data_IF_801043449694
#
_entry.id   IF_801043449694
#
_cell.length_a   1.000
_cell.length_b   1.000
_cell.length_c   1.000
_cell.angle_alpha   90.00
_cell.angle_beta   90.00
_cell.angle_gamma   90.00
#
_symmetry.space_group_name_H-M   'P 1'
#
loop_
_entity.id
_entity.type
_entity.pdbx_description
1 polymer ?
#
# COMPACT_ATOMS: atom_id res chain seq x y z
N UNK A 1 -22.97 11.11 3.12
CA UNK A 1 -23.34 11.31 4.05
C UNK A 1 -23.75 10.10 5.22
N UNK A 2 -24.93 9.48 4.74
CA UNK A 2 -25.86 8.38 5.18
C UNK A 2 -24.71 6.88 4.96
N UNK A 3 -24.32 6.90 3.80
CA UNK A 3 -23.66 5.60 3.82
C UNK A 3 -22.09 6.22 3.86
N UNK A 4 -21.43 6.97 4.13
CA UNK A 4 -20.21 6.88 4.91
C UNK A 4 -20.43 7.02 6.45
N UNK A 5 -21.11 7.34 7.22
CA UNK A 5 -22.20 6.75 8.56
C UNK A 5 -21.74 5.98 8.91
N UNK A 6 -22.51 4.61 8.00
CA UNK A 6 -22.77 3.22 8.50
C UNK A 6 -21.26 2.43 7.85
N UNK A 7 -20.54 2.92 7.19
CA UNK A 7 -19.21 2.78 6.71
C UNK A 7 -18.12 2.44 8.08
N UNK A 8 -18.34 4.10 8.48
CA UNK A 8 -17.44 4.74 10.03
C UNK A 8 -17.75 3.69 11.42
N UNK A 9 -19.50 3.50 11.17
CA UNK A 9 -19.78 2.63 12.54
C UNK A 9 -19.13 1.24 12.11
N UNK A 10 -19.07 0.95 10.70
CA UNK A 10 -19.32 -0.63 10.68
C UNK A 10 -16.97 -0.79 11.37
N UNK A 11 -16.42 0.30 10.41
CA UNK A 11 -15.39 0.38 10.89
C UNK A 11 -14.78 0.12 12.36
N UNK A 12 -16.06 1.00 12.93
CA UNK A 12 -15.64 1.27 14.77
C UNK A 12 -16.10 0.26 15.00
N UNK A 13 -16.92 -0.49 14.84
CA UNK A 13 -17.41 -1.89 15.19
C UNK A 13 -16.28 -2.73 15.14
N UNK A 14 -15.75 -2.78 14.18
CA UNK A 14 -14.74 -3.63 13.59
C UNK A 14 -12.61 -3.49 14.29
N UNK A 15 -12.85 -2.78 14.92
CA UNK A 15 -11.88 -1.99 15.65
C UNK A 15 -11.70 -2.06 16.87
N UNK A 16 -13.17 -2.21 17.26
CA UNK A 16 -13.61 -3.05 19.03
C UNK A 16 -13.73 -4.37 18.90
N UNK A 17 -13.94 -5.29 18.26
CA UNK A 17 -13.87 -6.30 17.65
C UNK A 17 -12.57 -6.71 17.74
N UNK A 18 -11.18 -6.51 16.83
CA UNK A 18 -10.39 -6.77 16.90
C UNK A 18 -9.64 -6.42 18.07
N UNK A 19 -9.90 -5.23 19.15
CA UNK A 19 -9.31 -4.64 20.17
C UNK A 19 -9.49 -5.63 21.10
N UNK A 20 -10.52 -6.49 21.62
CA UNK A 20 -10.88 -7.61 22.36
C UNK A 20 -10.81 -8.68 22.17
N UNK A 21 -10.58 -9.30 21.05
CA UNK A 21 -10.15 -10.50 20.50
C UNK A 21 -8.45 -10.58 20.63
N UNK A 22 -7.73 -9.61 21.14
CA UNK A 22 -6.32 -9.81 20.74
C UNK A 22 -5.14 -9.55 22.24
N UNK A 23 -5.06 -10.55 22.30
CA UNK A 23 -4.43 -11.30 23.51
C UNK A 23 -3.62 -10.41 24.48
N UNK A 24 -2.71 -10.09 23.56
CA UNK A 24 -1.49 -8.87 23.93
C UNK A 24 -1.99 -7.30 23.46
N UNK A 25 -2.84 -6.92 24.72
CA UNK A 25 -3.10 -5.70 24.27
C UNK A 25 -2.34 -4.21 23.86
N UNK A 26 -0.97 -4.40 24.55
CA UNK A 26 0.24 -3.54 24.17
C UNK A 26 0.96 -3.90 23.20
N UNK A 27 1.26 -4.58 22.43
CA UNK A 27 1.68 -5.03 21.17
C UNK A 27 0.55 -4.78 20.00
N UNK A 28 -0.86 -4.69 20.64
CA UNK A 28 -2.00 -4.49 19.65
C UNK A 28 -1.58 -2.72 19.38
N UNK A 29 -1.09 -2.32 20.24
CA UNK A 29 -1.48 -0.83 20.22
C UNK A 29 -0.32 0.03 19.53
N UNK A 30 0.49 -0.73 19.26
CA UNK A 30 2.06 -0.32 18.40
C UNK A 30 1.80 -1.20 17.04
N UNK A 31 0.62 -1.70 16.27
CA UNK A 31 1.09 -2.04 15.26
C UNK A 31 0.36 -1.57 14.23
N UNK A 32 1.12 -1.19 13.26
CA UNK A 32 0.72 0.07 11.78
C UNK A 32 -1.09 0.03 12.08
N UNK A 33 -1.43 -1.27 11.61
CA UNK A 33 -2.74 -1.25 11.41
C UNK A 33 -3.52 -0.57 12.21
N UNK A 34 -3.16 -0.85 13.42
CA UNK A 34 -4.23 -0.16 14.87
C UNK A 34 -3.73 1.34 14.71
N UNK A 35 -2.65 1.90 14.69
CA UNK A 35 -2.10 3.06 14.69
C UNK A 35 -3.11 3.80 13.68
N UNK A 36 -3.16 3.65 12.70
CA UNK A 36 -3.74 4.02 11.03
C UNK A 36 -5.12 3.77 11.91
N UNK A 37 -6.11 3.05 12.25
CA UNK A 37 -7.54 2.78 12.41
C UNK A 37 -7.46 3.88 13.75
N UNK A 38 -6.66 3.91 14.63
CA UNK A 38 -6.70 5.46 15.76
C UNK A 38 -6.80 6.78 15.07
N UNK A 39 -5.96 6.60 13.96
CA UNK A 39 -6.11 7.95 13.22
C UNK A 39 -7.14 8.83 12.60
N UNK A 40 -7.85 7.73 12.10
CA UNK A 40 -9.21 7.63 10.88
C UNK A 40 -10.09 8.02 12.00
N UNK A 41 -10.83 6.98 12.64
CA UNK A 41 -11.82 6.63 13.38
C UNK A 41 -11.92 8.05 13.94
N UNK A 42 -11.31 8.62 15.19
CA UNK A 42 -11.93 9.92 16.10
C UNK A 42 -11.94 10.98 14.95
N UNK A 43 -11.42 11.81 13.97
CA UNK A 43 -11.53 12.41 13.26
C UNK A 43 -12.82 12.45 12.51
N UNK A 44 -12.75 11.26 12.26
CA UNK A 44 -14.57 10.92 11.42
C UNK A 44 -15.88 11.18 11.79
N UNK A 45 -15.35 10.81 13.57
CA UNK A 45 -16.61 10.70 14.38
C UNK A 45 -16.53 12.90 14.87
N UNK A 46 -15.69 13.32 14.88
CA UNK A 46 -15.60 14.48 15.11
C UNK A 46 -16.36 15.40 14.04
N UNK A 47 -15.82 15.33 12.82
CA UNK A 47 -16.17 15.92 11.60
C UNK A 47 -17.69 15.60 11.58
N UNK A 48 -18.31 14.34 11.90
CA UNK A 48 -20.18 13.87 12.06
C UNK A 48 -20.74 15.23 13.31
N UNK A 49 -19.61 14.82 14.15
CA UNK A 49 -20.38 15.84 15.62
C UNK A 49 -20.43 17.27 15.36
N UNK A 50 -19.57 17.58 14.63
CA UNK A 50 -19.57 19.41 14.49
C UNK A 50 -20.44 19.26 12.89
N UNK A 51 -20.86 18.98 12.32
CA UNK A 51 -21.31 18.85 11.02
C UNK A 51 -20.62 19.90 10.02
N UNK A 52 -19.50 20.03 10.23
CA UNK A 52 -18.37 20.48 9.46
C UNK A 52 -17.09 19.11 8.69
N UNK A 53 -17.70 19.12 7.51
CA UNK A 53 -16.64 18.77 6.54
C UNK A 53 -15.34 18.52 6.38
N UNK A 54 -14.90 18.05 7.02
CA UNK A 54 -13.28 18.33 7.12
C UNK A 54 -12.62 17.49 6.83
N UNK A 55 -11.96 17.42 5.18
CA UNK A 55 -11.35 16.98 4.37
C UNK A 55 -10.00 16.33 5.25
N UNK A 56 -9.47 17.25 6.05
CA UNK A 56 -8.12 16.75 6.61
C UNK A 56 -7.40 15.08 6.60
N UNK A 57 -7.27 14.65 7.72
CA UNK A 57 -7.09 13.37 7.85
C UNK A 57 -7.70 11.98 7.00
N UNK A 58 -8.67 12.49 6.17
CA UNK A 58 -9.39 11.35 5.05
C UNK A 58 -8.26 10.10 4.29
N UNK A 59 -7.16 10.82 3.74
CA UNK A 59 -5.91 10.43 3.13
C UNK A 59 -5.68 9.05 3.71
N UNK A 60 -5.96 9.34 4.92
CA UNK A 60 -5.27 7.88 5.64
C UNK A 60 -6.08 6.93 5.85
N UNK A 61 -7.35 6.96 5.50
CA UNK A 61 -7.80 5.88 4.64
C UNK A 61 -7.29 5.10 3.71
N UNK A 62 -6.69 5.58 2.52
CA UNK A 62 -6.17 4.71 1.98
C UNK A 62 -5.08 3.62 2.50
N UNK A 63 -4.45 4.06 3.25
CA UNK A 63 -3.87 2.95 4.42
C UNK A 63 -4.56 1.55 4.15
N UNK A 64 -5.97 1.14 4.07
CA UNK A 64 -6.41 0.21 4.71
C UNK A 64 -6.61 -0.54 3.51
N UNK A 65 -6.32 0.12 2.14
CA UNK A 65 -5.84 -1.04 0.98
C UNK A 65 -5.11 -2.17 1.25
N UNK A 66 -4.13 -2.22 2.49
CA UNK A 66 -3.24 -2.86 3.20
C UNK A 66 -3.79 -3.97 3.31
N UNK A 67 -5.26 -3.96 3.56
CA UNK A 67 -5.72 -5.24 4.66
C UNK A 67 -6.77 -6.14 3.55
N UNK A 68 -6.88 -5.36 2.03
CA UNK A 68 -7.37 -6.25 0.89
C UNK A 68 -7.01 -7.72 1.03
N UNK A 69 -5.86 -6.95 0.67
CA UNK A 69 -5.35 -9.25 1.21
C UNK A 69 -5.60 -10.13 1.95
N UNK A 70 -5.51 -9.61 3.24
CA UNK A 70 -6.06 -10.21 3.94
C UNK A 70 -7.64 -10.97 3.70
N UNK A 71 -8.50 -10.05 2.96
CA UNK A 71 -9.66 -10.18 3.02
C UNK A 71 -9.95 -11.27 2.17
N UNK A 72 -9.24 -10.85 1.02
CA UNK A 72 -9.13 -11.77 0.07
C UNK A 72 -9.05 -13.51 -0.16
N UNK A 73 -7.79 -13.51 1.09
CA UNK A 73 -7.50 -14.79 1.90
C UNK A 73 -8.77 -15.41 2.41
N UNK A 74 -9.82 -14.91 3.53
CA UNK A 74 -10.63 -14.57 4.39
C UNK A 74 -11.58 -15.48 3.05
N UNK A 75 -11.75 -14.82 1.89
CA UNK A 75 -13.17 -15.26 1.08
C UNK A 75 -12.70 -16.39 0.17
N UNK A 76 -11.18 -17.18 0.82
CA UNK A 76 -10.84 -18.19 -0.59
C UNK A 76 -10.78 -17.97 -1.97
N UNK A 77 -10.62 -16.39 -2.33
CA UNK A 77 -10.40 -16.39 -3.88
C UNK A 77 -9.35 -16.35 -4.36
N UNK A 78 -8.17 -16.72 -3.15
CA UNK A 78 -6.49 -16.65 -3.34
C UNK A 78 -5.98 -17.87 -1.98
N UNK A 79 -6.13 -19.03 -2.94
CA UNK A 79 -5.64 -19.91 -2.03
C UNK A 79 -4.15 -20.41 -1.94
N UNK A 80 -3.24 -19.59 -3.09
CA UNK A 80 -2.01 -19.88 -3.44
C UNK A 80 -0.78 -18.88 -2.61
N UNK A 81 -0.23 -19.43 -1.64
CA UNK A 81 0.63 -18.53 -0.69
C UNK A 81 1.92 -17.67 -1.34
N UNK A 82 1.94 -18.00 -2.52
CA UNK A 82 2.67 -16.90 -3.31
C UNK A 82 1.76 -15.52 -3.97
N UNK A 83 0.48 -16.11 -4.69
CA UNK A 83 -0.48 -14.70 -4.94
C UNK A 83 -1.02 -14.16 -4.22
N UNK A 84 -0.94 -14.56 -2.78
CA UNK A 84 -1.26 -14.01 -1.39
C UNK A 84 0.21 -12.97 -1.22
N UNK A 85 1.06 -13.42 -0.92
CA UNK A 85 1.88 -12.37 -0.79
C UNK A 85 2.50 -11.00 -1.76
N UNK A 86 2.16 -11.98 -3.24
CA UNK A 86 2.13 -10.61 -4.45
C UNK A 86 1.00 -9.56 -4.15
N UNK A 87 -0.23 -10.24 -3.41
CA UNK A 87 -1.17 -9.26 -3.30
C UNK A 87 -0.72 -7.98 -2.44
N UNK A 88 -0.19 -8.80 -1.39
CA UNK A 88 -0.12 -7.93 -0.33
C UNK A 88 1.31 -6.67 -0.67
N UNK A 89 2.22 -7.45 -1.16
CA UNK A 89 2.99 -6.19 -1.74
C UNK A 89 2.71 -5.61 -2.22
N UNK A 90 1.77 -5.75 -3.24
CA UNK A 90 1.16 -4.64 -4.48
C UNK A 90 0.40 -4.22 -3.74
N UNK A 91 -0.48 -4.13 -2.33
CA UNK A 91 -1.73 -3.65 -1.71
C UNK A 91 -0.79 -2.57 -0.82
N UNK A 92 0.74 -3.00 -0.42
CA UNK A 92 1.51 -2.02 0.18
C UNK A 92 2.04 -1.33 -0.16
N UNK A 93 2.49 -1.59 -1.40
CA UNK A 93 3.02 -0.30 -2.27
C UNK A 93 1.66 1.26 -2.80
N UNK A 94 0.74 0.47 -3.41
CA UNK A 94 -0.27 1.16 -3.24
C UNK A 94 -0.56 2.54 -2.52
N UNK A 95 -0.60 1.21 -1.18
CA UNK A 95 -1.16 2.30 -0.11
C UNK A 95 -0.49 3.21 0.12
N UNK A 96 1.02 2.78 0.27
CA UNK A 96 1.86 3.93 0.85
C UNK A 96 1.72 5.36 -0.09
N UNK A 97 1.90 4.96 -1.17
CA UNK A 97 2.31 5.84 -2.44
C UNK A 97 0.65 6.80 -2.54
N UNK A 98 -0.79 6.36 -2.51
CA UNK A 98 -1.92 6.90 -1.94
C UNK A 98 -1.83 8.14 -0.75
N UNK A 99 -1.61 7.21 -0.07
CA UNK A 99 -1.34 8.08 1.42
C UNK A 99 -0.45 9.10 1.36
N UNK A 100 0.99 8.98 0.88
CA UNK A 100 1.58 10.19 0.27
C UNK A 100 1.14 10.86 -0.35
N UNK A 101 0.48 11.02 -1.09
CA UNK A 101 -0.46 12.08 -2.37
C UNK A 101 -1.15 12.80 -1.71
N UNK A 102 -1.79 12.13 -0.79
CA UNK A 102 -3.21 12.31 -0.18
C UNK A 102 -2.46 13.43 1.04
N UNK A 103 -1.16 13.19 1.51
CA UNK A 103 -0.33 13.73 2.59
C UNK A 103 0.01 15.25 2.54
N UNK A 104 0.72 15.24 1.11
CA UNK A 104 0.99 16.50 0.69
C UNK A 104 -0.34 17.29 -0.13
N UNK A 105 -1.47 16.34 -0.94
CA UNK A 105 -2.43 17.30 -0.81
C UNK A 105 -2.82 17.71 0.23
N UNK A 106 -2.80 17.76 0.95
CA UNK A 106 -3.09 18.09 2.73
C UNK A 106 -2.11 19.33 3.19
N UNK A 107 -1.03 19.04 3.11
CA UNK A 107 0.07 20.09 3.47
C UNK A 107 -0.30 21.29 2.78
N UNK A 108 -0.11 21.08 1.31
CA UNK A 108 -0.43 22.25 0.25
C UNK A 108 -1.27 22.69 0.38
N UNK A 109 -2.55 22.21 0.59
CA UNK A 109 -3.93 23.19 0.33
C UNK A 109 -4.07 23.67 2.15
N UNK A 110 -3.37 22.93 3.07
CA UNK A 110 -3.34 23.86 4.37
C UNK A 110 -2.36 24.91 4.63
N UNK A 111 -1.09 24.77 4.43
CA UNK A 111 -0.50 25.66 3.98
C UNK A 111 0.46 25.76 5.10
N UNK A 112 1.54 26.14 5.51
CA UNK A 112 2.48 26.44 6.86
C UNK A 112 1.90 27.16 8.24
N UNK A 113 2.07 26.79 9.23
CA UNK A 113 1.82 27.67 10.44
C UNK A 113 2.80 28.28 10.43
N UNK A 114 4.13 28.19 10.13
CA UNK A 114 5.40 29.03 9.90
C UNK A 114 5.22 30.76 9.36
N UNK A 115 3.93 30.76 8.17
CA UNK A 115 3.71 31.73 7.22
C UNK A 115 2.53 32.07 7.65
N UNK A 116 1.98 32.19 8.87
CA UNK A 116 0.31 32.13 8.85
C UNK A 116 -0.46 31.61 7.62
N UNK A 117 0.20 30.75 7.11
CA UNK A 117 -1.00 30.34 6.07
C UNK A 117 -0.97 30.60 4.80
N UNK A 118 -0.21 31.79 4.79
CA UNK A 118 -0.19 32.47 3.01
C UNK A 118 0.79 31.48 1.72
N UNK A 119 1.50 30.49 2.04
CA UNK A 119 1.82 29.76 1.29
C UNK A 119 0.72 28.86 0.63
N UNK A 120 -0.18 28.45 1.33
CA UNK A 120 -1.28 27.58 0.94
C UNK A 120 -0.99 28.04 -0.97
N UNK A 121 -1.44 26.37 -1.47
CA UNK A 121 -1.30 26.45 -2.75
C UNK A 121 -2.69 25.29 -3.12
N UNK A 122 -4.01 26.10 -3.33
CA UNK A 122 -4.93 25.18 -3.73
C UNK A 122 -3.70 23.88 -4.81
N UNK A 123 -4.08 22.88 -4.87
CA UNK A 123 -3.51 21.56 -5.25
C UNK A 123 -4.63 20.57 -5.42
N UNK A 124 -5.02 20.07 -6.30
CA UNK A 124 -6.09 19.37 -6.56
C UNK A 124 -5.68 18.11 -6.42
N UNK A 125 -6.22 17.18 -5.88
CA UNK A 125 -6.02 15.83 -6.00
C UNK A 125 -5.65 14.96 -7.09
N UNK A 126 -6.25 15.10 -7.92
CA UNK A 126 -5.91 14.56 -9.62
C UNK A 126 -3.81 15.14 -9.44
N UNK A 127 -3.86 16.38 -9.44
CA UNK A 127 -2.31 17.26 -9.71
C UNK A 127 -1.51 16.23 -8.41
N UNK A 128 -2.10 16.27 -7.45
CA UNK A 128 -1.46 15.57 -6.06
C UNK A 128 -0.85 13.93 -6.70
N UNK A 129 -2.02 13.66 -7.20
CA UNK A 129 -1.70 11.92 -7.70
C UNK A 129 -0.71 12.25 -8.97
N UNK A 130 -0.95 12.82 -9.48
CA UNK A 130 0.45 13.03 -10.81
C UNK A 130 1.70 13.77 -10.37
N UNK A 131 1.73 14.43 -9.48
CA UNK A 131 3.20 15.14 -8.60
C UNK A 131 3.63 13.36 -8.00
N UNK A 132 2.78 12.80 -7.57
CA UNK A 132 3.55 11.43 -6.61
C UNK A 132 3.98 10.45 -8.10
N UNK A 133 3.08 10.01 -8.98
CA UNK A 133 3.36 9.24 -9.79
C UNK A 133 4.97 9.69 -10.33
N UNK A 134 5.09 11.05 -10.75
CA UNK A 134 6.10 11.83 -11.38
C UNK A 134 7.19 11.76 -11.04
N UNK A 135 7.28 11.79 -9.43
CA UNK A 135 8.24 11.54 -8.39
C UNK A 135 8.56 10.51 -7.57
N UNK A 136 7.41 9.55 -8.38
CA UNK A 136 8.15 8.01 -7.87
C UNK A 136 8.46 6.99 -9.12
N UNK A 137 8.71 7.82 -10.24
CA UNK A 137 8.93 7.13 -11.60
C UNK A 137 10.38 8.08 -11.57
N UNK A 138 10.71 8.63 -11.02
CA UNK A 138 11.96 9.59 -11.14
C UNK A 138 12.21 10.38 -12.16
N UNK A 139 11.02 10.40 -12.66
CA UNK A 139 10.81 11.85 -14.21
C UNK A 139 11.19 13.08 -13.85
N UNK A 140 10.55 13.64 -12.50
CA UNK A 140 10.41 14.24 -12.27
C UNK A 140 10.42 15.87 -13.10
N UNK A 141 9.19 15.96 -13.85
CA UNK A 141 9.33 17.11 -14.69
C UNK A 141 9.36 18.53 -14.01
N UNK A 142 8.71 18.33 -12.87
CA UNK A 142 9.20 19.84 -12.24
C UNK A 142 7.91 20.88 -12.60
N UNK A 143 6.54 20.73 -13.24
CA UNK A 143 5.57 21.07 -13.67
C UNK A 143 5.18 21.17 -12.76
N UNK A 144 4.41 20.16 -11.31
CA UNK A 144 3.93 20.27 -10.15
C UNK A 144 4.85 20.55 -9.21
N UNK A 145 4.97 21.19 -7.82
CA UNK A 145 5.97 20.78 -7.30
C UNK A 145 5.40 21.44 -5.13
N UNK A 146 5.71 20.94 -4.61
CA UNK A 146 5.79 21.38 -3.17
C UNK A 146 6.11 22.89 -2.87
N UNK A 147 4.96 23.69 -2.45
CA UNK A 147 5.67 25.61 -2.16
C UNK A 147 6.27 25.38 -0.52
N UNK A 148 5.04 25.17 0.48
CA UNK A 148 5.23 24.46 1.32
C UNK A 148 6.16 23.99 1.78
N UNK A 149 6.34 24.53 2.97
CA UNK A 149 7.78 24.06 3.96
C UNK A 149 7.67 22.73 4.48
N UNK A 150 6.31 22.15 5.26
CA UNK A 150 6.07 20.97 5.32
C UNK A 150 5.96 20.02 4.40
N UNK A 151 4.99 20.41 3.53
CA UNK A 151 5.17 19.66 2.28
C UNK A 151 6.63 19.12 1.33
N UNK A 152 7.29 20.53 1.88
CA UNK A 152 9.11 19.61 1.22
C UNK A 152 9.72 18.77 2.24
N UNK A 153 9.71 18.74 3.22
CA UNK A 153 9.94 18.43 4.19
C UNK A 153 9.67 17.16 3.97
N UNK A 154 8.19 16.41 3.74
CA UNK A 154 7.17 15.46 4.17
C UNK A 154 8.07 14.52 2.69
N UNK A 155 8.45 15.15 1.60
CA UNK A 155 8.91 14.81 0.51
C UNK A 155 10.47 14.62 0.46
N UNK A 156 10.92 14.96 1.24
CA UNK A 156 12.73 14.46 1.67
C UNK A 156 12.62 13.44 2.08
N UNK A 157 11.76 13.41 3.27
CA UNK A 157 11.37 12.04 4.05
C UNK A 157 11.01 11.12 3.43
N UNK A 158 9.72 11.34 2.62
CA UNK A 158 9.41 10.17 1.48
C UNK A 158 9.88 9.66 0.53
N UNK A 159 11.40 10.25 -0.08
CA UNK A 159 12.31 9.95 -0.84
C UNK A 159 13.68 8.83 -0.35
N UNK A 160 13.99 9.37 1.05
CA UNK A 160 14.25 8.74 1.81
C UNK A 160 13.79 7.62 1.95
N UNK A 161 12.76 7.25 2.85
CA UNK A 161 12.02 6.37 3.28
C UNK A 161 11.83 5.28 2.02
N UNK A 162 10.87 6.37 0.84
CA UNK A 162 10.14 5.47 -0.56
C UNK A 162 12.15 4.35 -0.78
N UNK A 163 13.45 4.79 -1.58
CA UNK A 163 14.07 4.54 -1.91
C UNK A 163 14.18 2.98 -0.86
N UNK A 164 14.39 3.63 0.52
CA UNK A 164 14.44 1.85 1.44
C UNK A 164 13.60 0.70 0.95
N UNK A 165 12.45 1.50 0.98
CA UNK A 165 11.14 0.61 0.94
C UNK A 165 11.09 -0.60 -0.31
N UNK A 166 11.39 0.93 -1.70
CA UNK A 166 11.70 0.20 -3.04
C UNK A 166 13.11 -0.89 -3.14
N UNK A 167 14.40 -0.70 -2.15
CA UNK A 167 15.03 -1.63 -2.16
C UNK A 167 14.12 -3.16 -0.97
N UNK A 168 13.64 -3.28 -0.16
CA UNK A 168 12.77 -4.10 0.43
C UNK A 168 11.81 -4.73 -0.51
N UNK A 169 10.96 -4.31 -1.42
CA UNK A 169 10.43 -4.40 -2.77
C UNK A 169 10.84 -5.48 -3.44
N UNK A 170 11.98 -5.46 -4.52
CA UNK A 170 12.53 -5.74 -5.40
C UNK A 170 13.22 -6.53 -5.12
N UNK A 171 13.73 -7.62 -4.41
CA UNK A 171 14.43 -8.62 -3.82
C UNK A 171 12.61 -9.88 -4.06
N UNK A 172 11.76 -9.03 -3.10
CA UNK A 172 10.70 -10.23 -2.81
C UNK A 172 10.16 -10.26 -3.82
N UNK A 173 9.74 -9.31 -5.19
CA UNK A 173 9.33 -9.78 -6.15
C UNK A 173 9.94 -10.81 -7.06
N UNK A 174 10.77 -10.34 -7.03
CA UNK A 174 12.43 -10.96 -7.47
C UNK A 174 12.09 -12.89 -7.25
N UNK A 175 12.23 -12.91 -5.97
CA UNK A 175 12.02 -14.18 -5.44
C UNK A 175 10.30 -14.80 -5.84
N UNK A 176 9.65 -13.83 -6.10
CA UNK A 176 8.39 -14.53 -6.76
C UNK A 176 8.02 -14.96 -7.57
N UNK A 177 8.66 -14.18 -8.88
CA UNK A 177 8.67 -14.19 -10.29
C UNK A 177 9.96 -15.16 -10.90
N UNK A 178 10.95 -15.40 -9.83
CA UNK A 178 11.86 -16.10 -10.01
C UNK A 178 12.04 -17.42 -9.98
N UNK A 179 10.88 -17.94 -9.44
CA UNK A 179 10.16 -19.10 -9.44
C UNK A 179 10.03 -19.90 -10.62
N UNK A 180 9.98 -19.20 -11.47
CA UNK A 180 9.71 -19.58 -12.54
C UNK A 180 10.53 -20.69 -13.35
N UNK A 181 10.50 -22.08 -13.04
CA UNK A 181 10.58 -23.22 -13.68
C UNK A 181 11.58 -24.10 -14.99
N UNK A 182 12.64 -23.50 -14.51
CA UNK A 182 14.27 -23.68 -15.34
C UNK A 182 14.23 -25.19 -15.23
N UNK A 183 13.86 -25.50 -13.62
CA UNK A 183 14.08 -27.09 -13.37
C UNK A 183 13.20 -28.31 -14.44
N UNK A 184 11.75 -27.73 -14.33
CA UNK A 184 10.90 -28.44 -15.05
C UNK A 184 10.84 -29.17 -16.33
N UNK A 185 11.81 -27.56 -17.11
CA UNK A 185 12.36 -28.25 -18.38
C UNK A 185 12.87 -29.02 -19.23
N UNK A 186 13.91 -28.97 -17.64
CA UNK A 186 15.58 -30.19 -17.48
C UNK A 186 15.22 -31.26 -17.39
N UNK A 187 14.53 -32.00 -16.70
CA UNK A 187 13.99 -33.03 -16.29
C UNK A 187 13.19 -34.06 -17.17
N UNK A 188 12.53 -32.77 -18.19
CA UNK A 188 11.31 -33.40 -19.02
C UNK A 188 12.00 -34.11 -20.11
N UNK A 189 13.34 -33.12 -20.85
CA UNK A 189 14.15 -33.40 -21.57
C UNK A 189 15.35 -34.48 -21.04
N UNK A 190 15.80 -34.50 -20.08
CA UNK A 190 16.52 -36.24 -19.77
C UNK A 190 15.33 -37.40 -20.06
N UNK A 191 14.21 -37.63 -19.68
CA UNK A 191 13.23 -38.29 -19.62
C UNK A 191 13.27 -38.97 -21.19
N UNK A 192 12.87 -38.02 -21.69
CA UNK A 192 12.92 -37.89 -23.33
C UNK A 192 14.23 -38.80 -24.30
N UNK A 193 15.34 -38.16 -23.49
CA UNK A 193 16.69 -38.50 -24.21
C UNK A 193 17.18 -40.05 -23.49
N UNK A 194 16.51 -40.26 -22.78
CA UNK A 194 16.94 -41.54 -21.53
C UNK A 194 15.75 -42.99 -22.43
N UNK A 195 14.42 -42.26 -22.69
CA UNK A 195 13.57 -43.24 -23.57
C UNK A 195 13.98 -43.49 -24.70
N UNK A 196 14.95 -42.05 -25.50
CA UNK A 196 15.17 -42.48 -27.13
C UNK A 196 16.37 -43.43 -27.28
N UNK A 197 17.16 -43.26 -25.73
CA UNK A 197 18.30 -44.41 -25.67
C UNK A 197 17.85 -46.22 -25.76
N UNK A 198 16.79 -46.09 -24.81
CA UNK A 198 15.88 -47.63 -24.28
C UNK A 198 15.39 -47.99 -25.92
N UNK A 199 15.05 -46.73 -26.44
CA UNK A 199 14.78 -47.66 -27.82
C UNK A 199 15.31 -48.06 -28.69
N UNK A 200 16.42 -47.41 -28.96
CA UNK A 200 17.52 -47.79 -30.08
C UNK A 200 18.17 -48.99 -29.54
N UNK A 201 18.45 -49.37 -28.22
CA UNK A 201 19.05 -50.40 -27.85
C UNK A 201 18.22 -51.68 -27.75
N UNK A 202 17.03 -51.64 -28.13
CA UNK A 202 16.30 -52.60 -28.40
C UNK A 202 15.94 -53.48 -29.84
N UNK A 203 16.34 -52.47 -30.98
CA UNK A 203 16.38 -53.04 -32.18
C UNK A 203 17.46 -53.40 -32.37
N UNK A 204 19.18 -53.16 -32.08
CA UNK A 204 20.02 -53.76 -32.18
C UNK A 204 20.05 -54.95 -31.91
N UNK A 205 19.01 -56.10 -31.22
CA UNK A 205 19.45 -57.45 -31.03
C UNK A 205 18.50 -58.38 -31.72
#
# INVERSE_FOLDING_TARGET
MQADLGLNILFLVYFFLRFTASQHKRRFWFSLYSIVDMFTIPPSFVALYLNRNWIGFRFLRAIRIMNIPDILQYMGLIERPRAIRIVQLASRFIAVWVAAAGAVHLAENSGDFFCNFENAQELDIFNAIYFMIVTMTTVGYGDVFCKTYIGKFFMLLFLIGGLAFFATMIPEFSNLFGSHNEYSGRYRMLMMNDQSKSSISLNVK
#
